data_IF_419147309863
#
_entry.id   IF_419147309863
#
_cell.length_a   1.000
_cell.length_b   1.000
_cell.length_c   1.000
_cell.angle_alpha   90.00
_cell.angle_beta   90.00
_cell.angle_gamma   90.00
#
_symmetry.space_group_name_H-M   'P 1'
#
loop_
_entity.id
_entity.type
_entity.pdbx_description
1 polymer ?
#
# COMPACT_ATOMS: atom_id res chain seq x y z
N UNK A 1 -14.86 16.81 -8.02
CA UNK A 1 -13.74 16.76 -7.13
C UNK A 1 -12.72 15.65 -7.54
N UNK A 2 -11.57 16.16 -7.79
CA UNK A 2 -10.55 14.86 -8.14
C UNK A 2 -10.15 15.23 -6.63
N UNK A 3 -10.10 13.98 -5.96
CA UNK A 3 -10.00 13.20 -4.61
C UNK A 3 -8.58 12.23 -5.02
N UNK A 4 -7.35 12.99 -5.36
CA UNK A 4 -6.01 13.00 -4.99
C UNK A 4 -5.75 12.47 -4.18
N UNK A 5 -5.49 11.38 -3.23
CA UNK A 5 -5.42 11.18 -1.42
C UNK A 5 -3.74 10.52 -2.27
N UNK A 6 -2.50 10.80 -1.46
CA UNK A 6 -1.38 10.17 -1.49
C UNK A 6 -0.82 10.17 -0.49
N UNK A 7 -0.19 8.92 0.32
CA UNK A 7 0.56 8.78 1.57
C UNK A 7 1.57 7.84 1.12
N UNK A 8 2.55 7.70 2.16
CA UNK A 8 3.90 6.93 1.96
C UNK A 8 3.27 5.83 2.96
N UNK A 9 3.41 4.49 2.38
CA UNK A 9 3.23 3.64 3.34
C UNK A 9 4.57 2.72 3.21
N UNK A 10 5.17 2.99 4.14
CA UNK A 10 6.77 1.76 4.41
C UNK A 10 7.73 2.23 3.53
N UNK A 11 7.85 1.30 2.26
CA UNK A 11 8.55 1.84 0.75
C UNK A 11 8.05 2.62 0.32
N UNK A 12 6.86 2.19 -0.09
CA UNK A 12 6.43 2.47 -1.17
C UNK A 12 5.24 4.29 -0.86
N UNK A 13 5.65 5.17 -2.10
CA UNK A 13 4.36 6.28 -2.19
C UNK A 13 3.03 5.67 -3.22
N UNK A 14 2.30 5.78 -2.56
CA UNK A 14 0.72 5.75 -2.47
C UNK A 14 0.17 6.43 -2.64
N UNK A 15 -0.50 6.51 -4.32
CA UNK A 15 -1.81 7.47 -4.34
C UNK A 15 -2.59 6.75 -4.74
N UNK A 16 -4.17 7.17 -4.68
CA UNK A 16 -5.50 7.07 -5.23
C UNK A 16 -5.63 8.16 -6.15
N UNK A 17 -6.13 8.11 -7.20
CA UNK A 17 -6.09 8.60 -8.27
C UNK A 17 -7.22 7.88 -9.04
N UNK A 18 -8.63 8.42 -8.90
CA UNK A 18 -9.87 8.20 -9.90
C UNK A 18 -10.16 6.94 -9.65
N UNK A 19 -10.08 6.36 -8.52
CA UNK A 19 -10.35 4.79 -8.23
C UNK A 19 -9.08 4.11 -8.83
N UNK A 20 -8.06 4.58 -9.45
CA UNK A 20 -6.70 3.89 -9.81
C UNK A 20 -5.66 3.96 -8.77
N UNK A 21 -5.34 2.63 -8.00
CA UNK A 21 -4.52 2.50 -6.89
C UNK A 21 -2.52 2.71 -8.07
N UNK A 22 -1.46 3.35 -7.71
CA UNK A 22 -0.42 3.52 -7.94
C UNK A 22 0.19 3.47 -7.18
N UNK A 23 1.46 2.78 -7.05
CA UNK A 23 2.59 2.32 -6.02
C UNK A 23 4.11 2.53 -6.66
N UNK A 24 4.29 3.57 -6.01
CA UNK A 24 5.59 3.99 -6.75
C UNK A 24 6.91 3.30 -5.83
N UNK A 25 7.87 3.09 -6.24
CA UNK A 25 9.01 2.18 -5.55
C UNK A 25 10.24 3.41 -5.96
N UNK A 26 11.13 3.59 -5.11
CA UNK A 26 12.27 3.79 -6.05
C UNK A 26 13.39 2.00 -6.29
N UNK A 27 13.62 2.00 -7.29
CA UNK A 27 14.86 1.61 -8.15
C UNK A 27 16.27 2.39 -7.65
N UNK A 28 16.97 1.79 -6.72
CA UNK A 28 18.85 2.11 -6.67
C UNK A 28 18.84 2.38 -8.51
N UNK A 29 19.38 3.35 -9.10
CA UNK A 29 19.81 3.85 -10.17
C UNK A 29 19.52 4.11 -10.98
N UNK A 30 18.23 4.25 -10.93
CA UNK A 30 17.20 5.01 -11.90
C UNK A 30 16.72 6.01 -11.78
N UNK A 31 16.81 7.30 -11.89
CA UNK A 31 16.32 8.35 -11.70
C UNK A 31 14.69 8.45 -11.86
N UNK A 32 13.93 7.96 -13.11
CA UNK A 32 12.72 7.94 -12.99
C UNK A 32 11.47 7.26 -11.99
N UNK A 33 12.18 6.19 -11.57
CA UNK A 33 11.40 5.45 -10.68
C UNK A 33 10.76 4.39 -11.50
N UNK A 34 10.05 3.38 -10.84
CA UNK A 34 9.02 2.64 -11.63
C UNK A 34 7.61 2.81 -10.25
N UNK A 35 6.76 2.37 -11.01
CA UNK A 35 5.41 2.41 -10.62
C UNK A 35 4.94 1.52 -11.04
N UNK A 36 4.26 0.67 -10.61
CA UNK A 36 2.54 -0.41 -10.24
C UNK A 36 1.46 0.31 -10.46
N UNK A 37 0.53 0.29 -11.74
CA UNK A 37 -0.77 0.91 -11.54
C UNK A 37 -1.80 -0.24 -11.63
N UNK A 38 -2.78 -0.09 -10.50
CA UNK A 38 -3.88 -0.75 -10.59
C UNK A 38 -5.25 -0.28 -11.21
N UNK A 39 -6.17 -0.63 -12.40
CA UNK A 39 -7.28 -0.35 -12.84
C UNK A 39 -8.42 0.20 -11.71
N UNK A 40 -9.68 0.61 -11.62
CA UNK A 40 -10.77 0.55 -10.56
C UNK A 40 -10.71 -0.69 -10.17
N UNK A 41 -11.24 -1.63 -11.30
CA UNK A 41 -11.40 -3.25 -10.86
C UNK A 41 -10.67 -3.62 -10.25
N UNK A 42 -9.47 -3.94 -10.47
CA UNK A 42 -8.47 -4.49 -10.00
C UNK A 42 -8.04 -3.98 -8.40
N UNK A 43 -8.29 -2.42 -8.27
CA UNK A 43 -8.35 -1.71 -7.25
C UNK A 43 -8.90 -1.91 -6.32
N UNK A 44 -10.65 -2.34 -6.88
CA UNK A 44 -11.61 -2.73 -6.00
C UNK A 44 -10.90 -4.06 -5.72
N UNK A 45 -10.99 -5.17 -6.34
CA UNK A 45 -10.49 -6.14 -6.28
C UNK A 45 -9.50 -6.71 -4.65
N UNK A 46 -8.49 -5.71 -4.95
CA UNK A 46 -7.60 -5.78 -3.74
C UNK A 46 -8.34 -4.65 -2.73
N UNK A 47 -9.04 -3.84 -2.12
CA UNK A 47 -9.88 -3.33 -1.49
C UNK A 47 -10.38 -4.52 -0.66
N UNK A 48 -11.38 -5.09 -1.54
CA UNK A 48 -11.83 -6.36 -0.94
C UNK A 48 -11.26 -7.47 -0.34
N UNK A 49 -10.35 -8.22 -0.74
CA UNK A 49 -9.30 -9.04 -0.60
C UNK A 49 -8.41 -8.54 0.70
N UNK A 50 -8.04 -7.08 1.01
CA UNK A 50 -7.37 -7.20 2.32
C UNK A 50 -8.15 -7.05 3.26
N UNK A 51 -9.50 -6.46 2.71
CA UNK A 51 -10.60 -5.95 3.66
C UNK A 51 -11.41 -7.64 4.49
N UNK A 52 -10.92 -8.22 3.54
CA UNK A 52 -11.58 -9.83 4.39
C UNK A 52 -10.27 -10.81 4.95
N UNK A 53 -9.07 -9.99 5.49
CA UNK A 53 -7.60 -10.63 6.08
C UNK A 53 -7.50 -9.35 6.69
N UNK A 54 -8.52 -8.21 7.05
CA UNK A 54 -7.59 -7.47 7.82
C UNK A 54 -7.61 -7.71 9.03
N UNK A 55 -7.82 -8.76 9.93
CA UNK A 55 -7.94 -9.06 11.18
C UNK A 55 -6.47 -9.89 11.81
N UNK A 56 -6.53 -10.64 10.10
CA UNK A 56 -5.18 -11.67 10.35
C UNK A 56 -4.01 -10.96 10.28
N UNK A 57 -3.93 -9.35 9.61
CA UNK A 57 -2.65 -8.58 9.50
C UNK A 57 -2.63 -7.82 10.38
N UNK A 58 -3.83 -7.32 11.38
CA UNK A 58 -3.43 -6.38 12.47
C UNK A 58 -3.44 -7.36 13.51
N UNK A 59 -3.28 -8.66 13.24
CA UNK A 59 -2.75 -9.80 14.72
C UNK A 59 -1.04 -9.73 14.28
N UNK A 60 -0.67 -9.99 12.90
CA UNK A 60 0.18 -10.02 12.60
C UNK A 60 1.05 -8.43 12.97
N UNK A 61 0.62 -7.42 12.51
CA UNK A 61 1.07 -6.25 13.21
C UNK A 61 1.53 -6.34 14.88
N UNK A 62 0.03 -6.53 15.66
CA UNK A 62 0.64 -6.26 16.94
C UNK A 62 1.63 -7.84 17.45
N UNK A 63 2.10 -8.84 16.77
CA UNK A 63 2.88 -9.81 17.18
C UNK A 63 4.12 -8.93 17.16
N UNK A 64 4.23 -8.29 15.63
CA UNK A 64 5.76 -7.84 15.19
C UNK A 64 5.97 -6.49 16.53
N UNK A 65 5.00 -6.37 17.03
CA UNK A 65 5.92 -4.79 17.85
C UNK A 65 5.85 -5.58 19.21
N UNK A 66 5.08 -6.71 19.82
CA UNK A 66 5.28 -7.20 21.09
C UNK A 66 6.55 -7.79 20.69
N UNK A 67 7.27 -8.69 19.70
CA UNK A 67 8.64 -9.18 19.87
C UNK A 67 9.69 -7.80 19.88
N UNK A 68 9.05 -6.90 18.78
CA UNK A 68 10.58 -5.44 19.37
C UNK A 68 10.57 -4.98 20.54
N UNK A 69 9.81 -4.90 21.93
CA UNK A 69 9.40 -5.09 22.99
C UNK A 69 10.29 -5.56 23.72
N UNK A 70 10.66 -6.71 23.31
CA UNK A 70 11.29 -8.08 24.50
C UNK A 70 13.04 -8.26 23.74
N UNK A 71 13.29 -7.03 22.76
CA UNK A 71 14.35 -7.24 22.81
C UNK A 71 15.12 -5.78 23.27
#
# INVERSE_FOLDING_TARGET
MNEQECKRIGRYHSCVENGQLKLYYHQVGDPNGFYGSMDPEETLGLLEFLSRHREAIYQAVNQKEMQQHYL
#
